data_IF_192168175325
#
_entry.id   IF_192168175325
#
_cell.length_a   1.000
_cell.length_b   1.000
_cell.length_c   1.000
_cell.angle_alpha   90.00
_cell.angle_beta   90.00
_cell.angle_gamma   90.00
#
_symmetry.space_group_name_H-M   'P 1'
#
loop_
_entity.id
_entity.type
_entity.pdbx_description
1 polymer ?
#
# COMPACT_ATOMS: atom_id res chain seq x y z
N UNK A 1 1.91 -10.96 6.48
CA UNK A 1 2.12 -10.03 7.92
C UNK A 1 1.04 -10.23 8.64
N UNK A 2 1.24 -11.26 9.66
CA UNK A 2 -0.24 -11.07 10.08
C UNK A 2 -0.03 -11.07 12.27
N UNK A 3 -0.77 -10.53 12.84
CA UNK A 3 -0.90 -10.91 14.40
C UNK A 3 -0.57 -12.64 15.35
N UNK A 4 -0.53 -12.33 15.47
CA UNK A 4 0.11 -14.01 16.38
C UNK A 4 -0.92 -14.60 16.78
N UNK A 5 -2.33 -13.67 17.52
CA UNK A 5 -3.24 -14.36 18.09
C UNK A 5 -4.32 -14.52 17.02
N UNK A 6 -4.28 -13.92 16.03
CA UNK A 6 -5.22 -14.37 14.47
C UNK A 6 -4.65 -15.56 13.87
N UNK A 7 -3.33 -16.08 14.38
CA UNK A 7 -3.12 -17.09 13.13
C UNK A 7 -3.44 -18.13 12.97
N UNK A 8 -4.31 -19.01 13.67
CA UNK A 8 -4.98 -20.36 13.30
C UNK A 8 -6.28 -19.73 12.99
N UNK A 9 -6.78 -19.05 13.12
CA UNK A 9 -8.24 -18.72 12.77
C UNK A 9 -7.79 -18.30 10.97
N UNK A 10 -7.20 -17.64 10.46
CA UNK A 10 -6.08 -17.12 9.40
C UNK A 10 -5.76 -18.67 8.44
N UNK A 11 -4.87 -19.29 9.11
CA UNK A 11 -4.68 -20.58 8.53
C UNK A 11 -5.81 -20.87 8.33
N UNK A 12 -7.00 -21.47 8.97
CA UNK A 12 -7.56 -22.35 8.49
C UNK A 12 -9.12 -21.59 7.63
N UNK A 13 -9.00 -20.50 7.22
CA UNK A 13 -9.73 -19.45 6.46
C UNK A 13 -9.15 -19.24 5.15
N UNK A 14 -8.09 -19.03 5.27
CA UNK A 14 -7.20 -18.34 4.12
C UNK A 14 -5.98 -19.64 3.95
N UNK A 15 -4.97 -19.23 4.50
CA UNK A 15 -3.36 -19.87 4.03
C UNK A 15 -3.55 -21.22 3.80
N UNK A 16 -3.94 -22.39 4.50
CA UNK A 16 -4.46 -24.09 3.63
C UNK A 16 -4.64 -23.53 2.41
N UNK A 17 -5.06 -22.81 2.12
CA UNK A 17 -5.79 -22.94 0.49
C UNK A 17 -4.73 -22.24 -0.18
N UNK A 18 -4.02 -21.00 0.26
CA UNK A 18 -2.66 -19.95 -0.11
C UNK A 18 -1.77 -21.25 -0.72
N UNK A 19 -1.34 -22.10 0.75
CA UNK A 19 -0.29 -22.60 0.65
C UNK A 19 -0.47 -23.91 -0.67
N UNK A 20 -1.45 -24.45 -0.91
CA UNK A 20 -1.03 -25.17 -2.25
C UNK A 20 -0.54 -24.91 -3.23
N UNK A 21 -0.93 -23.23 -3.61
CA UNK A 21 -0.23 -23.13 -4.69
C UNK A 21 0.93 -21.56 -4.69
N UNK A 22 1.71 -21.42 -3.42
CA UNK A 22 2.40 -20.88 -3.54
C UNK A 22 3.09 -21.22 -1.80
N UNK A 23 4.34 -20.66 -2.19
CA UNK A 23 5.09 -21.21 -0.80
C UNK A 23 4.95 -19.80 0.18
N UNK A 24 4.48 -20.01 1.37
CA UNK A 24 3.62 -19.17 2.43
C UNK A 24 4.54 -19.14 3.41
N UNK A 25 5.25 -17.47 3.84
CA UNK A 25 5.70 -17.58 5.21
C UNK A 25 5.04 -16.76 6.20
N UNK A 26 5.05 -16.75 7.36
CA UNK A 26 3.88 -16.09 8.58
C UNK A 26 5.04 -15.27 9.41
N UNK A 27 5.14 -13.85 9.22
CA UNK A 27 5.97 -13.02 10.07
C UNK A 27 4.70 -12.24 10.60
N UNK A 28 4.80 -12.07 12.12
CA UNK A 28 4.23 -11.50 13.33
C UNK A 28 4.56 -10.14 13.15
N UNK A 29 3.48 -9.15 13.23
CA UNK A 29 3.56 -8.15 13.77
C UNK A 29 3.09 -8.00 15.18
N UNK A 30 4.11 -7.71 16.43
CA UNK A 30 4.27 -7.68 17.84
C UNK A 30 4.46 -6.20 18.08
N UNK A 31 3.81 -6.03 19.09
CA UNK A 31 3.85 -4.31 19.41
C UNK A 31 5.56 -4.09 20.40
N UNK A 32 6.50 -5.50 20.79
CA UNK A 32 7.62 -5.68 21.34
C UNK A 32 8.68 -5.64 20.27
N UNK A 33 8.09 -5.97 19.46
CA UNK A 33 9.31 -6.34 18.28
C UNK A 33 9.86 -5.13 17.72
N UNK A 34 11.13 -4.63 17.92
CA UNK A 34 11.00 -2.98 18.08
C UNK A 34 12.94 -2.91 17.77
N UNK A 35 13.28 -2.13 16.83
CA UNK A 35 14.66 -2.35 16.82
C UNK A 35 15.59 -2.18 18.69
N UNK A 36 16.78 -2.32 18.52
CA UNK A 36 17.60 -1.79 18.89
C UNK A 36 17.20 -0.06 19.71
N UNK A 37 17.31 0.18 21.35
CA UNK A 37 17.18 1.07 21.35
C UNK A 37 15.37 2.05 21.50
N UNK A 38 14.46 1.02 20.89
CA UNK A 38 13.32 1.89 21.16
C UNK A 38 12.36 0.72 22.32
N UNK A 39 11.49 1.26 22.87
CA UNK A 39 10.49 0.79 24.14
C UNK A 39 9.09 0.98 23.39
N UNK A 40 8.25 0.14 24.06
CA UNK A 40 7.19 0.19 23.88
C UNK A 40 6.57 1.19 24.98
N UNK A 41 5.65 2.35 24.25
CA UNK A 41 5.40 3.30 25.19
C UNK A 41 4.10 2.50 26.22
N UNK A 42 4.16 3.13 27.54
CA UNK A 42 3.14 2.28 28.30
C UNK A 42 2.12 2.37 28.30
N UNK A 43 1.03 1.75 27.96
CA UNK A 43 -0.60 1.43 27.69
C UNK A 43 -0.82 1.26 25.92
N UNK A 44 0.19 0.85 25.44
CA UNK A 44 0.26 0.85 23.62
C UNK A 44 -0.35 -0.45 23.33
N UNK A 45 -1.55 -0.24 23.30
CA UNK A 45 -2.64 -1.58 22.52
C UNK A 45 -2.38 -1.47 20.84
N UNK A 46 -2.47 -0.80 20.05
CA UNK A 46 -2.72 -0.53 18.92
C UNK A 46 -1.23 -1.00 17.88
N UNK A 47 -1.34 -1.70 17.08
CA UNK A 47 -0.43 -1.97 16.12
C UNK A 47 0.63 -1.14 15.66
N UNK A 48 1.50 -1.09 15.29
CA UNK A 48 2.62 -0.22 14.79
C UNK A 48 2.08 0.16 13.30
N UNK A 49 2.70 1.00 12.68
CA UNK A 49 2.30 1.34 11.53
C UNK A 49 2.80 0.39 10.28
N UNK A 50 2.76 0.72 8.62
CA UNK A 50 2.87 -0.47 7.77
C UNK A 50 4.76 -0.37 7.15
N UNK A 51 5.26 0.52 8.29
CA UNK A 51 6.69 0.44 7.57
C UNK A 51 7.15 -0.71 8.83
N UNK A 52 6.81 -0.59 10.12
CA UNK A 52 6.81 -1.24 11.10
C UNK A 52 6.76 -3.06 10.52
N UNK A 53 5.68 -3.08 10.06
CA UNK A 53 5.06 -4.50 9.75
C UNK A 53 5.69 -5.31 8.54
N UNK A 54 6.27 -4.27 7.33
CA UNK A 54 7.36 -4.68 6.28
C UNK A 54 8.87 -4.47 7.51
N UNK A 55 9.20 -3.77 8.36
CA UNK A 55 10.44 -3.93 9.44
C UNK A 55 10.38 -5.61 9.92
N UNK A 56 9.42 -5.77 10.28
CA UNK A 56 9.33 -7.55 10.86
C UNK A 56 9.64 -8.76 10.03
N UNK A 57 9.95 -8.38 8.48
CA UNK A 57 10.23 -8.97 7.49
C UNK A 57 11.39 -9.34 7.19
N UNK A 58 12.14 -8.33 7.64
CA UNK A 58 13.60 -8.40 7.83
C UNK A 58 14.79 -9.65 7.71
N UNK A 59 14.16 -10.96 8.11
CA UNK A 59 14.66 -12.17 8.14
C UNK A 59 14.36 -13.28 7.68
N UNK A 60 13.02 -12.99 6.66
CA UNK A 60 12.64 -13.41 5.80
C UNK A 60 13.08 -12.97 4.60
N UNK A 61 12.92 -12.14 4.02
CA UNK A 61 13.52 -11.01 2.68
C UNK A 61 14.78 -11.22 2.22
N UNK A 62 15.30 -11.72 1.71
CA UNK A 62 16.81 -11.43 1.03
C UNK A 62 16.66 -10.89 -0.10
N UNK A 63 15.64 -10.06 -0.82
CA UNK A 63 16.07 -9.95 -2.51
C UNK A 63 14.72 -8.83 -2.07
N UNK A 64 14.17 -8.48 -3.63
CA UNK A 64 13.51 -7.59 -4.59
C UNK A 64 12.08 -7.83 -4.00
N UNK A 65 11.26 -7.21 -2.98
CA UNK A 65 10.19 -7.48 -2.91
C UNK A 65 9.00 -6.16 -3.39
N UNK A 66 8.04 -7.27 -3.19
CA UNK A 66 6.58 -5.95 -3.23
C UNK A 66 5.68 -6.32 -2.00
N UNK A 67 5.13 -5.08 -1.79
CA UNK A 67 4.13 -4.89 -0.53
C UNK A 67 2.58 -4.87 -1.16
N UNK A 68 1.99 -5.41 -0.56
CA UNK A 68 0.21 -5.41 -1.41
C UNK A 68 -0.78 -4.94 0.09
N UNK A 69 -1.59 -4.52 0.33
CA UNK A 69 -2.50 -4.58 1.09
C UNK A 69 -3.36 -6.33 0.76
N UNK A 70 -4.06 -6.98 2.35
CA UNK A 70 -4.32 -7.96 1.58
C UNK A 70 -5.77 -7.63 1.74
N UNK A 71 -6.76 -6.72 1.61
CA UNK A 71 -7.88 -6.74 1.34
C UNK A 71 -8.13 -5.86 0.65
N UNK A 72 -7.22 -5.35 -0.61
CA UNK A 72 -7.14 -4.63 -1.82
C UNK A 72 -7.27 -4.85 -3.23
N UNK A 73 -7.84 -4.63 -4.26
CA UNK A 73 -7.85 -5.40 -5.24
C UNK A 73 -6.82 -4.08 -6.39
N UNK A 74 -5.82 -4.88 -6.77
CA UNK A 74 -4.83 -4.31 -7.36
C UNK A 74 -5.12 -4.32 -9.21
N UNK A 75 -5.49 -5.75 -9.64
CA UNK A 75 -5.70 -6.33 -11.08
C UNK A 75 -4.63 -6.79 -11.64
N UNK A 76 -4.58 -7.83 -12.26
CA UNK A 76 -3.81 -8.39 -12.78
C UNK A 76 -2.34 -7.69 -13.93
N UNK A 77 -2.59 -6.47 -14.46
CA UNK A 77 -1.86 -5.73 -14.49
C UNK A 77 -0.70 -5.34 -13.82
N UNK A 78 -1.37 -4.97 -12.82
CA UNK A 78 -0.36 -4.21 -11.47
C UNK A 78 0.44 -5.26 -11.30
N UNK A 79 0.43 -6.70 -10.75
CA UNK A 79 1.12 -7.19 -10.79
C UNK A 79 2.03 -7.52 -11.30
N UNK A 80 2.14 -7.82 -12.40
CA UNK A 80 2.91 -8.19 -14.15
C UNK A 80 3.97 -6.72 -14.27
N UNK A 81 3.41 -5.64 -13.73
CA UNK A 81 3.89 -4.54 -13.81
C UNK A 81 5.42 -3.90 -12.64
N UNK A 82 4.52 -4.79 -11.81
CA UNK A 82 5.67 -4.67 -10.19
C UNK A 82 6.21 -5.71 -10.36
N UNK A 83 6.36 -7.10 -11.08
CA UNK A 83 7.33 -8.25 -11.12
C UNK A 83 8.38 -7.65 -12.11
N UNK A 84 8.00 -7.12 -13.32
CA UNK A 84 8.88 -6.80 -14.07
C UNK A 84 9.54 -5.90 -13.97
N UNK A 85 9.23 -4.94 -13.42
CA UNK A 85 10.40 -4.01 -13.06
C UNK A 85 11.18 -4.49 -11.46
N UNK A 86 10.72 -5.69 -10.79
CA UNK A 86 11.61 -6.23 -9.58
C UNK A 86 12.55 -6.92 -10.50
N UNK A 87 12.20 -7.70 -11.16
CA UNK A 87 12.58 -8.78 -12.37
C UNK A 87 14.09 -7.99 -13.20
N UNK A 88 13.59 -6.34 -12.97
CA UNK A 88 14.59 -6.15 -14.14
C UNK A 88 15.93 -4.85 -12.92
N UNK A 89 15.57 -4.83 -12.22
CA UNK A 89 16.37 -4.03 -10.52
C UNK A 89 17.70 -4.66 -10.78
N UNK A 90 18.66 -4.37 -11.26
CA UNK A 90 20.28 -4.61 -10.58
C UNK A 90 20.16 -3.71 -9.10
N UNK A 91 21.26 -4.72 -8.30
CA UNK A 91 22.08 -4.23 -7.30
C UNK A 91 22.86 -3.09 -8.44
N UNK A 92 22.70 -2.33 -7.24
CA UNK A 92 23.45 -0.74 -7.35
C UNK A 92 23.70 0.16 -6.18
N UNK A 93 24.21 1.34 -6.44
CA UNK A 93 24.54 1.82 -5.03
C UNK A 93 23.01 2.91 -4.60
N UNK A 94 22.23 2.70 -5.25
CA UNK A 94 21.12 3.40 -4.59
C UNK A 94 19.78 2.57 -4.31
N UNK A 95 19.14 2.67 -3.46
CA UNK A 95 17.83 2.33 -3.13
C UNK A 95 16.76 2.56 -4.58
N UNK A 96 16.52 1.38 -4.97
CA UNK A 96 15.54 1.75 -6.08
C UNK A 96 14.15 1.12 -5.53
N UNK A 97 13.31 2.03 -5.38
CA UNK A 97 11.93 1.83 -5.40
C UNK A 97 10.92 2.33 -6.63
N UNK A 98 9.86 1.47 -6.50
CA UNK A 98 8.84 1.79 -7.76
C UNK A 98 7.21 1.09 -6.79
N UNK A 99 6.26 1.80 -7.74
CA UNK A 99 4.97 1.65 -6.93
C UNK A 99 4.20 1.66 -8.23
N UNK A 100 3.40 0.81 -8.53
CA UNK A 100 2.15 1.05 -9.58
C UNK A 100 1.08 2.16 -9.10
N UNK A 101 1.01 2.98 -10.05
CA UNK A 101 -0.35 3.88 -10.02
C UNK A 101 -1.31 3.46 -11.06
N UNK A 102 -2.26 4.17 -10.32
CA UNK A 102 -3.72 4.20 -11.23
C UNK A 102 -4.08 5.61 -12.03
N UNK A 103 -4.83 5.07 -12.88
CA UNK A 103 -5.83 6.33 -13.43
C UNK A 103 -6.91 6.41 -12.10
N UNK A 104 -7.31 7.74 -11.57
CA UNK A 104 -7.92 8.37 -10.73
C UNK A 104 -9.36 8.29 -10.94
N UNK A 105 -9.73 7.89 -12.02
CA UNK A 105 -10.92 7.58 -12.36
C UNK A 105 -11.54 6.00 -11.88
N UNK A 106 -10.48 5.00 -12.72
CA UNK A 106 -11.15 3.70 -12.23
C UNK A 106 -10.77 2.96 -10.50
N UNK A 107 -10.81 4.03 -10.06
CA UNK A 107 -10.41 3.80 -8.56
C UNK A 107 -11.41 4.51 -7.49
N UNK A 108 -12.03 5.07 -8.13
CA UNK A 108 -13.88 5.78 -8.13
C UNK A 108 -14.42 4.83 -7.28
N UNK A 109 -15.57 5.46 -6.41
CA UNK A 109 -16.91 4.56 -6.83
C UNK A 109 -18.19 5.73 -6.89
N UNK A 110 -19.48 4.98 -6.92
CA UNK A 110 -20.50 5.86 -7.17
C UNK A 110 -21.09 6.42 -5.98
N UNK A 111 -20.87 5.87 -4.53
CA UNK A 111 -21.44 5.76 -3.68
C UNK A 111 -20.31 6.31 -2.76
N UNK A 112 -20.80 7.68 -2.25
CA UNK A 112 -19.13 8.16 -1.29
C UNK A 112 -18.19 8.72 -1.50
N UNK A 113 -17.49 8.43 -1.09
CA UNK A 113 -15.78 8.90 -1.20
C UNK A 113 -14.80 7.84 -0.87
N UNK A 114 -13.25 8.45 -1.80
CA UNK A 114 -12.38 7.78 -1.44
C UNK A 114 -11.02 8.53 -0.93
N UNK A 115 -9.92 7.80 0.25
CA UNK A 115 -8.95 8.49 -0.16
C UNK A 115 -7.56 7.54 -0.85
N UNK A 116 -7.06 8.86 -1.69
CA UNK A 116 -5.70 8.61 -2.80
C UNK A 116 -4.79 9.05 -2.39
N UNK A 117 -3.55 8.47 -2.60
CA UNK A 117 -2.04 9.13 -2.58
C UNK A 117 -2.41 9.97 -3.94
N UNK A 118 -2.85 11.38 -4.57
CA UNK A 118 -2.82 12.00 -5.91
C UNK A 118 -0.97 12.20 -6.04
N UNK A 119 -0.52 11.29 -7.01
CA UNK A 119 0.84 11.71 -7.80
C UNK A 119 1.41 12.57 -8.98
N UNK A 120 2.09 13.54 -8.61
CA UNK A 120 2.86 14.02 -9.77
C UNK A 120 4.00 13.16 -10.35
N UNK A 121 3.75 13.10 -11.78
CA UNK A 121 5.03 12.16 -12.11
C UNK A 121 5.67 13.52 -12.63
N UNK A 122 7.17 12.77 -12.86
CA UNK A 122 7.69 14.08 -14.15
C UNK A 122 8.17 12.98 -15.48
N UNK A 123 8.76 14.13 -16.27
CA UNK A 123 9.08 13.13 -17.29
C UNK A 123 9.77 12.01 -17.66
N UNK A 124 10.52 11.66 -16.94
CA UNK A 124 11.23 10.12 -16.73
C UNK A 124 10.29 9.46 -16.20
N UNK A 125 9.28 9.54 -15.92
CA UNK A 125 8.39 8.51 -15.12
C UNK A 125 8.51 8.53 -13.92
N UNK A 126 9.28 8.96 -13.02
CA UNK A 126 9.43 8.89 -11.90
C UNK A 126 8.86 9.76 -10.91
N UNK A 127 8.06 9.68 -9.83
CA UNK A 127 7.54 9.97 -8.58
C UNK A 127 8.15 11.05 -7.93
N UNK A 128 7.56 12.81 -8.50
CA UNK A 128 7.82 13.93 -7.89
C UNK A 128 7.71 14.43 -6.71
N UNK A 129 6.17 13.90 -6.33
CA UNK A 129 5.67 14.50 -5.24
C UNK A 129 4.32 13.78 -5.13
N UNK A 130 3.87 13.41 -3.98
CA UNK A 130 2.57 12.48 -3.61
C UNK A 130 1.93 13.41 -2.45
N UNK A 131 0.48 13.11 -2.85
CA UNK A 131 -0.59 14.05 -1.77
C UNK A 131 -1.54 13.20 -1.62
N UNK A 132 -1.85 12.97 -0.12
CA UNK A 132 -3.07 12.28 0.30
C UNK A 132 -4.47 13.03 0.33
N UNK A 133 -5.00 12.62 -0.73
CA UNK A 133 -6.64 13.46 -0.29
C UNK A 133 -7.36 12.26 0.38
N UNK A 134 -7.79 12.96 1.42
CA UNK A 134 -8.51 11.64 2.12
C UNK A 134 -10.08 12.12 1.83
N UNK A 135 -10.57 12.99 1.18
CA UNK A 135 -11.99 12.86 0.73
C UNK A 135 -12.30 13.31 -0.75
N UNK A 136 -11.89 12.28 -1.52
CA UNK A 136 -11.95 12.58 -3.35
C UNK A 136 -13.58 12.28 -3.40
N UNK A 137 -14.95 12.40 -4.26
CA UNK A 137 -15.68 11.93 -4.69
C UNK A 137 -16.19 12.38 -6.44
N UNK A 138 -17.29 11.48 -6.66
CA UNK A 138 -17.18 11.47 -7.97
C UNK A 138 -18.51 12.43 -7.72
N UNK A 139 -18.41 14.08 -9.01
CA UNK A 139 -19.71 14.74 -8.92
C UNK A 139 -20.20 14.79 -10.40
N UNK A 140 -20.81 14.27 -10.93
CA UNK A 140 -21.32 13.90 -12.23
C UNK A 140 -19.96 13.40 -12.79
N UNK A 141 -19.48 13.86 -14.58
CA UNK A 141 -18.71 12.95 -14.82
C UNK A 141 -17.22 13.51 -14.11
N UNK A 142 -16.97 14.20 -12.89
CA UNK A 142 -15.78 14.66 -12.87
C UNK A 142 -15.47 14.76 -11.30
N UNK A 143 -14.13 14.18 -10.65
CA UNK A 143 -13.56 13.94 -9.82
C UNK A 143 -13.18 15.01 -8.98
N UNK A 144 -13.38 15.48 -7.81
CA UNK A 144 -12.96 16.65 -6.84
C UNK A 144 -12.69 16.08 -5.87
N UNK A 145 -12.27 16.81 -4.72
CA UNK A 145 -11.71 16.66 -3.64
C UNK A 145 -12.01 17.97 -2.38
N UNK A 146 -11.77 17.35 -1.40
CA UNK A 146 -12.18 18.33 -0.38
C UNK A 146 -10.94 18.29 0.62
N UNK A 147 -10.67 19.55 1.34
CA UNK A 147 -9.62 19.29 2.21
C UNK A 147 -10.25 20.46 3.70
N UNK A 148 -11.22 20.98 3.56
CA UNK A 148 -12.15 21.15 4.20
C UNK A 148 -13.90 20.50 4.49
N UNK A 149 -13.77 19.68 4.64
CA UNK A 149 -15.11 19.20 5.10
C UNK A 149 -16.39 19.30 4.17
N UNK A 150 -16.07 19.81 3.02
CA UNK A 150 -16.76 19.81 1.37
C UNK A 150 -17.14 21.26 1.99
N UNK A 151 -16.57 22.45 2.17
CA UNK A 151 -16.75 23.91 1.95
C UNK A 151 -16.66 24.35 0.52
N UNK A 152 -15.18 23.83 0.14
CA UNK A 152 -14.21 23.84 -0.97
C UNK A 152 -14.09 22.55 -1.48
N UNK A 153 -14.75 22.78 -3.25
CA UNK A 153 -14.05 21.60 -4.07
C UNK A 153 -13.24 21.88 -5.31
N UNK A 154 -11.96 21.36 -4.89
CA UNK A 154 -11.13 21.18 -6.02
C UNK A 154 -11.50 19.94 -7.07
N UNK A 155 -11.57 20.34 -8.98
CA UNK A 155 -11.39 19.23 -9.82
C UNK A 155 -9.90 18.58 -9.84
N UNK A 156 -10.14 17.29 -10.17
CA UNK A 156 -8.98 16.44 -10.45
C UNK A 156 -9.02 15.98 -11.68
N UNK A 157 -7.84 16.38 -12.55
CA UNK A 157 -8.00 15.99 -14.03
C UNK A 157 -7.92 14.40 -14.33
N UNK A 158 -8.58 14.27 -15.53
CA UNK A 158 -8.76 13.03 -16.33
C UNK A 158 -7.89 12.34 -16.58
N UNK A 159 -6.80 12.42 -16.28
CA UNK A 159 -5.29 11.83 -16.79
C UNK A 159 -4.36 11.76 -14.98
N UNK A 160 -5.01 11.85 -14.04
CA UNK A 160 -4.68 11.93 -12.47
C UNK A 160 -4.23 10.78 -11.99
N UNK A 161 -3.12 10.36 -11.62
CA UNK A 161 -2.59 9.29 -10.94
C UNK A 161 -2.72 9.33 -9.76
N UNK A 162 -2.94 7.65 -9.39
CA UNK A 162 -2.90 7.84 -8.01
C UNK A 162 -2.71 6.19 -7.28
N UNK A 163 -2.10 6.87 -6.20
CA UNK A 163 -1.49 5.47 -5.26
C UNK A 163 -2.95 5.14 -4.48
N UNK A 164 -2.95 3.56 -4.50
CA UNK A 164 -4.13 2.88 -3.85
C UNK A 164 -3.94 2.63 -2.20
N UNK A 165 -2.39 3.17 -2.11
CA UNK A 165 -1.56 3.15 -0.81
C UNK A 165 -0.79 4.01 -0.29
N UNK A 166 -1.10 4.60 0.54
CA UNK A 166 -0.46 5.52 1.41
C UNK A 166 -0.15 4.92 3.10
#
# INVERSE_FOLDING_TARGET
IIKKSIEKEFKEHIGNRMEKHVQVEYVYQENDRLPDGFEVPEGRVKPWGTGHAILCCSEVIDGPFAVINADDYYGKSAFKAIYDRLASCGDDDKYQYAMVAYHLYNTLTENGHVARGVCTVDADGHLADIHERTRIEKHGDQAEYTEDDGATWEQLGEDTLVSMNL
#
